data_IF_592838933920
#
_entry.id   IF_592838933920
#
_cell.length_a   1.000
_cell.length_b   1.000
_cell.length_c   1.000
_cell.angle_alpha   90.00
_cell.angle_beta   90.00
_cell.angle_gamma   90.00
#
_symmetry.space_group_name_H-M   'P 1'
#
loop_
_entity.id
_entity.type
_entity.pdbx_description
1 polymer ?
#
# COMPACT_ATOMS: atom_id res chain seq x y z
N UNK A 1 -17.38 5.62 14.35
CA UNK A 1 -16.15 6.62 14.89
C UNK A 1 -15.14 5.27 15.15
N UNK A 2 -15.61 4.17 15.79
CA UNK A 2 -14.33 3.22 16.71
C UNK A 2 -13.41 2.81 15.65
N UNK A 3 -13.89 2.87 14.35
CA UNK A 3 -12.36 2.33 13.33
C UNK A 3 -11.76 2.87 13.03
N UNK A 4 -12.40 4.31 13.01
CA UNK A 4 -11.55 5.75 12.73
C UNK A 4 -10.30 6.16 13.49
N UNK A 5 -10.85 6.02 15.00
CA UNK A 5 -10.48 6.05 16.16
C UNK A 5 -9.06 4.87 16.26
N UNK A 6 -9.26 3.54 16.03
CA UNK A 6 -8.13 2.87 15.78
C UNK A 6 -7.31 2.94 14.50
N UNK A 7 -7.91 3.24 13.19
CA UNK A 7 -6.44 3.80 12.62
C UNK A 7 -5.47 4.52 13.16
N UNK A 8 -6.22 5.84 13.75
CA UNK A 8 -5.48 7.11 14.11
C UNK A 8 -4.38 6.40 14.99
N UNK A 9 -5.20 5.62 16.71
CA UNK A 9 -4.20 5.11 17.42
C UNK A 9 -2.82 4.39 16.71
N UNK A 10 -2.67 4.36 15.50
CA UNK A 10 -1.53 3.60 14.73
C UNK A 10 -0.24 4.48 14.92
N UNK A 11 -0.58 6.14 14.63
CA UNK A 11 0.44 7.26 14.73
C UNK A 11 1.31 7.10 15.74
N UNK A 12 0.56 7.05 17.24
CA UNK A 12 1.53 6.99 18.07
C UNK A 12 1.34 5.68 18.53
N UNK A 13 1.08 4.90 18.13
CA UNK A 13 1.60 3.61 18.53
C UNK A 13 2.98 2.92 17.83
N UNK A 14 3.28 3.83 16.41
CA UNK A 14 4.57 3.82 15.61
C UNK A 14 5.54 4.46 16.36
N UNK A 15 5.02 5.74 16.46
CA UNK A 15 5.91 6.70 16.95
C UNK A 15 6.46 5.84 18.20
N UNK A 16 5.61 5.12 18.93
CA UNK A 16 6.26 4.85 20.75
C UNK A 16 7.09 3.70 20.14
N UNK A 17 6.73 2.94 19.51
CA UNK A 17 7.76 1.58 19.37
C UNK A 17 8.75 1.89 18.54
N UNK A 18 8.71 2.82 17.52
CA UNK A 18 10.19 2.57 16.89
C UNK A 18 11.04 3.64 17.92
N UNK A 19 10.63 4.90 18.71
CA UNK A 19 11.16 5.50 19.38
C UNK A 19 12.11 4.37 20.31
N UNK A 20 11.19 4.05 21.00
CA UNK A 20 11.88 2.30 22.04
C UNK A 20 12.72 1.86 21.78
N UNK A 21 12.35 1.17 20.59
CA UNK A 21 13.57 0.65 19.54
C UNK A 21 15.05 1.54 18.98
N UNK A 22 14.50 2.57 18.69
CA UNK A 22 16.14 3.88 18.32
C UNK A 22 15.80 3.51 17.25
N UNK A 23 15.14 2.81 16.17
CA UNK A 23 14.89 2.94 14.91
C UNK A 23 14.25 3.57 13.48
N UNK A 24 13.56 4.54 14.27
CA UNK A 24 13.08 5.84 13.67
C UNK A 24 13.60 6.28 12.66
N UNK A 25 15.43 6.87 12.82
CA UNK A 25 15.44 7.62 11.60
C UNK A 25 16.02 6.59 10.64
N UNK A 26 16.37 5.14 11.07
CA UNK A 26 16.92 4.11 9.99
C UNK A 26 15.55 3.52 8.96
N UNK A 27 14.17 3.37 9.79
CA UNK A 27 13.00 3.30 8.85
C UNK A 27 12.42 4.38 8.41
N UNK A 28 12.97 5.95 8.53
CA UNK A 28 12.45 6.86 7.76
C UNK A 28 11.33 7.37 8.21
N UNK A 29 10.57 7.41 9.59
CA UNK A 29 9.83 7.39 9.74
C UNK A 29 9.53 9.38 9.94
N UNK A 30 8.47 9.28 9.76
CA UNK A 30 8.09 10.78 9.94
C UNK A 30 6.17 10.75 10.17
N UNK A 31 5.99 12.03 11.37
CA UNK A 31 4.72 12.29 11.52
C UNK A 31 4.35 13.63 10.83
N UNK A 32 2.97 13.52 10.38
CA UNK A 32 2.59 14.90 9.77
C UNK A 32 1.28 14.72 9.12
N UNK A 33 1.11 15.10 8.34
CA UNK A 33 -0.49 15.34 7.67
C UNK A 33 -0.46 14.76 6.07
N UNK A 34 -1.24 14.41 5.50
CA UNK A 34 -2.01 13.98 4.37
C UNK A 34 -3.54 14.80 3.73
N UNK A 35 -3.40 14.59 2.94
CA UNK A 35 -4.73 15.29 2.23
C UNK A 35 -5.78 14.45 0.99
N UNK A 36 -6.83 14.54 1.10
CA UNK A 36 -7.67 13.91 0.19
C UNK A 36 -7.84 15.32 -1.11
N UNK A 37 -7.56 15.31 -2.23
CA UNK A 37 -7.57 16.12 -3.19
C UNK A 37 -8.85 16.13 -4.20
N UNK A 38 -9.55 16.31 -4.11
CA UNK A 38 -11.18 16.77 -4.92
C UNK A 38 -10.41 17.28 -6.45
N UNK A 39 -10.76 16.53 -7.38
CA UNK A 39 -10.19 16.91 -8.82
C UNK A 39 -11.16 16.70 -9.43
N UNK A 40 -12.78 16.18 -9.12
CA UNK A 40 -13.82 16.42 -9.70
C UNK A 40 -15.21 17.35 -9.16
N UNK A 41 -15.94 17.48 -9.39
CA UNK A 41 -17.07 18.06 -8.34
C UNK A 41 -17.77 16.59 -7.89
N UNK A 42 -17.46 15.74 -8.17
CA UNK A 42 -18.23 13.87 -7.94
C UNK A 42 -17.50 13.92 -6.87
N UNK A 43 -15.92 13.90 -6.51
CA UNK A 43 -15.39 13.65 -5.16
C UNK A 43 -15.33 14.44 -4.73
N UNK A 44 -15.51 16.18 -4.96
CA UNK A 44 -15.61 16.50 -3.71
C UNK A 44 -17.04 16.55 -3.21
N UNK A 45 -17.73 16.53 -3.66
CA UNK A 45 -19.50 16.08 -3.42
C UNK A 45 -19.39 15.18 -1.87
N UNK A 46 -18.57 14.16 -2.23
CA UNK A 46 -18.44 12.96 -1.93
C UNK A 46 -16.81 12.98 -0.39
N UNK A 47 -16.20 13.76 -0.66
CA UNK A 47 -14.91 13.76 0.22
C UNK A 47 -15.66 14.64 1.60
N UNK A 48 -15.86 15.99 1.13
CA UNK A 48 -16.97 16.79 1.83
C UNK A 48 -18.11 16.75 2.99
N UNK A 49 -18.90 16.06 2.01
CA UNK A 49 -19.87 15.17 2.18
C UNK A 49 -19.64 13.92 3.55
N UNK A 50 -18.78 13.08 3.71
CA UNK A 50 -17.83 12.74 4.62
C UNK A 50 -17.90 12.76 5.63
N UNK A 51 -16.91 13.93 5.39
CA UNK A 51 -16.52 15.20 6.74
C UNK A 51 -17.82 15.79 7.50
N UNK A 52 -18.49 16.35 6.19
CA UNK A 52 -19.59 16.89 7.30
C UNK A 52 -20.71 15.83 8.01
N UNK A 53 -20.77 14.68 7.25
CA UNK A 53 -21.70 13.30 7.96
C UNK A 53 -20.76 12.94 9.15
N UNK A 54 -19.64 13.03 9.24
CA UNK A 54 -18.99 12.53 10.60
C UNK A 54 -18.64 13.78 11.13
N UNK A 55 -18.71 14.74 11.48
CA UNK A 55 -18.67 16.30 12.19
C UNK A 55 -20.04 16.45 12.54
N UNK A 56 -21.23 15.77 11.63
CA UNK A 56 -22.42 16.19 12.55
C UNK A 56 -22.98 14.74 13.32
N UNK A 57 -22.48 13.50 13.07
CA UNK A 57 -22.78 12.27 13.83
C UNK A 57 -21.83 12.33 15.35
N UNK A 58 -20.92 12.57 15.47
CA UNK A 58 -20.43 12.96 16.43
C UNK A 58 -19.85 14.14 17.14
N UNK A 59 -19.96 15.11 16.48
CA UNK A 59 -19.95 16.53 17.60
C UNK A 59 -18.58 17.12 16.88
N UNK A 60 -18.35 18.54 16.89
CA UNK A 60 -17.30 19.81 16.42
C UNK A 60 -16.20 19.05 17.49
N UNK A 61 -16.32 18.90 18.78
CA UNK A 61 -15.84 18.70 19.98
C UNK A 61 -14.85 17.66 19.84
N UNK A 62 -15.03 16.24 18.90
CA UNK A 62 -14.28 15.17 18.70
C UNK A 62 -12.92 15.31 18.36
N UNK A 63 -12.03 14.85 18.97
CA UNK A 63 -10.82 14.65 18.97
C UNK A 63 -10.22 14.39 17.18
N UNK A 64 -10.92 13.51 16.51
CA UNK A 64 -10.77 13.32 15.48
C UNK A 64 -11.59 14.05 14.09
N UNK A 65 -12.46 14.60 14.58
CA UNK A 65 -12.99 15.42 13.78
C UNK A 65 -11.93 17.20 13.86
N UNK A 66 -12.00 17.62 15.30
CA UNK A 66 -10.67 18.28 15.37
C UNK A 66 -9.43 18.21 14.55
N UNK A 67 -8.93 17.09 14.50
CA UNK A 67 -7.70 16.61 14.17
C UNK A 67 -7.75 16.91 12.21
N UNK A 68 -8.78 16.68 11.64
CA UNK A 68 -9.52 17.34 10.20
C UNK A 68 -9.44 18.57 10.16
N UNK A 69 -9.52 18.47 8.50
CA UNK A 69 -10.29 19.93 8.10
C UNK A 69 -9.92 19.94 6.59
N UNK A 70 -11.28 21.10 6.29
CA UNK A 70 -11.23 21.47 4.83
C UNK A 70 -10.71 22.49 4.18
N UNK A 71 -10.57 22.26 3.11
CA UNK A 71 -9.51 23.34 2.81
C UNK A 71 -11.01 23.59 0.88
N UNK A 72 -11.78 24.41 1.13
CA UNK A 72 -12.91 24.97 0.40
C UNK A 72 -12.24 25.40 -0.84
N UNK A 73 -11.80 26.45 -0.85
CA UNK A 73 -10.99 27.55 -1.38
C UNK A 73 -10.07 27.31 -2.35
N UNK A 74 -10.53 26.92 -3.70
CA UNK A 74 -10.07 25.86 -4.75
C UNK A 74 -8.44 26.57 -5.35
N UNK A 75 -7.84 27.88 -4.80
CA UNK A 75 -6.29 28.53 -5.22
C UNK A 75 -5.87 27.64 -4.16
N UNK A 76 -6.33 27.94 -2.50
CA UNK A 76 -5.86 27.37 -1.74
C UNK A 76 -6.17 26.06 -1.49
N UNK A 77 -6.59 25.15 -2.45
CA UNK A 77 -6.15 24.00 -2.55
C UNK A 77 -5.44 23.41 -3.20
N UNK A 78 -5.35 24.42 -4.44
CA UNK A 78 -4.16 24.10 -5.26
C UNK A 78 -3.06 24.24 -4.43
N UNK A 79 -2.47 25.01 -3.67
CA UNK A 79 -1.47 26.19 -3.15
C UNK A 79 -0.75 24.74 -2.21
N UNK A 80 -1.90 23.89 -1.28
CA UNK A 80 -1.86 23.13 -0.23
C UNK A 80 -1.14 22.11 -0.77
N UNK A 81 -2.44 21.64 -1.89
CA UNK A 81 -1.83 19.91 -2.12
C UNK A 81 -1.05 20.00 -3.29
N UNK A 82 -0.52 20.94 -4.13
CA UNK A 82 -0.02 20.83 -5.55
C UNK A 82 -0.40 20.09 -6.36
N UNK A 83 -1.98 20.18 -6.37
CA UNK A 83 -2.29 19.68 -7.58
C UNK A 83 -3.01 19.84 -8.41
N UNK A 84 -2.63 20.32 -9.38
CA UNK A 84 -3.53 21.41 -10.41
C UNK A 84 -4.97 20.77 -10.93
N UNK A 85 -5.48 22.26 -10.61
CA UNK A 85 -7.20 22.19 -10.69
C UNK A 85 -7.92 21.13 -9.79
N UNK A 86 -7.64 21.73 -8.62
CA UNK A 86 -7.41 21.00 -7.11
C UNK A 86 -8.91 21.58 -7.18
N UNK A 87 -10.27 21.26 -6.92
CA UNK A 87 -11.41 21.73 -6.05
C UNK A 87 -11.46 21.90 -4.88
N UNK A 88 -10.55 20.97 -3.98
CA UNK A 88 -10.62 20.72 -2.73
C UNK A 88 -10.68 19.76 -2.23
N UNK A 89 -10.03 20.21 -0.25
CA UNK A 89 -9.25 18.89 -0.05
C UNK A 89 -9.90 18.89 1.66
N UNK A 90 -9.93 17.51 2.00
CA UNK A 90 -9.33 16.64 3.33
C UNK A 90 -8.39 16.68 4.04
N UNK A 91 -8.02 17.58 5.19
CA UNK A 91 -6.72 17.17 5.26
C UNK A 91 -6.59 16.74 7.03
N UNK A 92 -5.89 15.74 7.10
CA UNK A 92 -6.01 14.47 8.39
C UNK A 92 -4.53 14.30 8.56
N UNK A 93 -4.42 13.72 10.10
CA UNK A 93 -3.66 13.69 10.22
C UNK A 93 -2.82 12.15 10.04
N UNK A 94 -1.41 11.82 9.26
CA UNK A 94 -0.62 10.60 8.79
C UNK A 94 0.42 10.67 9.52
N UNK A 95 0.96 9.24 8.94
CA UNK A 95 2.70 9.03 9.35
C UNK A 95 3.16 8.09 7.80
N UNK A 96 4.59 8.35 7.57
CA UNK A 96 5.12 7.97 6.76
C UNK A 96 6.60 6.90 6.96
N UNK A 97 6.80 6.11 6.65
CA UNK A 97 7.74 4.93 6.77
C UNK A 97 8.23 4.39 5.25
N UNK A 98 9.32 4.08 5.72
CA UNK A 98 9.96 3.07 4.67
C UNK A 98 9.52 1.32 4.71
N UNK A 99 8.40 0.81 3.83
CA UNK A 99 8.04 -0.69 4.48
C UNK A 99 9.16 -1.55 4.94
N UNK A 100 9.95 -1.55 3.71
CA UNK A 100 11.17 -2.17 3.47
C UNK A 100 12.27 -3.01 4.24
N UNK A 101 11.90 -0.83 4.84
CA UNK A 101 13.39 -1.11 6.23
C UNK A 101 12.54 -1.34 7.88
N UNK A 102 11.42 -1.11 8.18
CA UNK A 102 10.71 -1.01 8.83
C UNK A 102 10.43 -2.78 9.39
N UNK A 103 10.31 -3.81 8.32
CA UNK A 103 9.96 -4.99 8.37
C UNK A 103 11.61 -5.68 8.24
N UNK A 104 12.70 -5.10 8.21
CA UNK A 104 13.80 -5.21 8.21
C UNK A 104 14.70 -5.64 9.50
N UNK A 105 14.20 -4.44 10.07
CA UNK A 105 14.22 -3.63 11.49
C UNK A 105 13.94 -4.71 12.75
N UNK A 106 12.61 -4.56 12.90
CA UNK A 106 11.75 -5.57 13.41
C UNK A 106 12.44 -6.75 13.24
N UNK A 107 12.51 -7.65 11.91
CA UNK A 107 13.17 -8.66 11.89
C UNK A 107 14.06 -9.41 12.53
N UNK A 108 15.17 -8.29 12.74
CA UNK A 108 16.56 -8.09 12.98
C UNK A 108 16.68 -8.11 14.55
N UNK A 109 15.74 -6.55 15.26
CA UNK A 109 15.35 -7.14 16.52
C UNK A 109 14.88 -8.20 17.49
N UNK A 110 13.79 -9.39 16.52
CA UNK A 110 13.52 -9.94 16.79
C UNK A 110 14.34 -11.47 16.96
N UNK A 111 15.82 -11.72 15.79
CA UNK A 111 16.22 -12.37 15.69
C UNK A 111 17.45 -11.94 16.76
N UNK A 112 17.69 -11.07 17.08
CA UNK A 112 18.88 -10.70 18.13
C UNK A 112 18.12 -11.10 19.47
N UNK A 113 16.84 -11.34 19.88
CA UNK A 113 16.47 -12.06 20.91
C UNK A 113 16.74 -13.50 20.93
N UNK A 114 17.18 -13.99 20.30
CA UNK A 114 17.57 -15.18 20.44
C UNK A 114 16.46 -16.46 20.12
N UNK A 115 14.71 -15.93 20.09
CA UNK A 115 13.81 -16.89 19.96
C UNK A 115 13.17 -17.33 19.01
N UNK A 116 13.68 -16.40 17.52
CA UNK A 116 13.16 -16.76 16.01
C UNK A 116 13.79 -17.91 15.31
N UNK A 117 13.87 -18.59 14.41
CA UNK A 117 14.51 -19.24 13.40
C UNK A 117 13.96 -18.90 12.37
N UNK A 118 14.53 -18.03 11.55
CA UNK A 118 14.10 -17.80 10.22
C UNK A 118 15.02 -18.64 8.79
N UNK A 119 13.91 -19.28 8.12
CA UNK A 119 13.83 -20.07 6.92
C UNK A 119 13.84 -19.42 5.79
N UNK A 120 14.88 -18.99 5.09
CA UNK A 120 14.90 -17.71 3.81
C UNK A 120 14.40 -19.20 2.88
N UNK A 121 13.60 -19.31 1.45
CA UNK A 121 13.93 -20.21 0.43
C UNK A 121 13.12 -21.71 1.14
N UNK A 122 12.59 -21.65 1.95
CA UNK A 122 12.20 -22.51 2.35
C UNK A 122 10.20 -22.61 2.73
N UNK A 123 9.37 -22.52 0.92
CA UNK A 123 8.16 -22.79 1.06
C UNK A 123 7.64 -24.05 1.98
N UNK A 124 6.77 -23.81 2.17
CA UNK A 124 5.72 -24.62 3.33
C UNK A 124 4.82 -25.12 1.87
N UNK A 125 5.41 -26.75 1.82
CA UNK A 125 3.86 -27.65 0.66
C UNK A 125 2.73 -27.80 1.36
N UNK A 126 3.17 -28.03 2.33
CA UNK A 126 1.67 -28.74 2.86
C UNK A 126 1.56 -28.32 4.57
N UNK A 127 0.28 -27.92 5.63
CA UNK A 127 0.44 -28.14 6.65
C UNK A 127 -1.13 -29.29 6.82
N UNK A 128 -0.76 -30.53 8.17
CA UNK A 128 -1.53 -31.62 8.30
C UNK A 128 -2.93 -30.71 9.07
N UNK A 129 -3.61 -31.61 9.67
CA UNK A 129 -4.76 -31.52 10.38
C UNK A 129 -3.62 -31.98 12.04
N UNK A 130 -4.62 -31.57 12.91
CA UNK A 130 -3.74 -31.55 14.70
C UNK A 130 -4.09 -33.04 15.12
N UNK A 131 -2.76 -33.78 14.75
CA UNK A 131 -2.91 -35.40 15.53
C UNK A 131 -3.61 -35.84 17.05
N UNK A 132 -3.73 -36.71 17.48
CA UNK A 132 -3.99 -36.50 18.58
C UNK A 132 -3.24 -36.61 19.84
N UNK A 133 -1.69 -36.46 19.47
CA UNK A 133 -1.10 -35.58 21.09
C UNK A 133 -1.37 -34.36 20.73
N UNK A 134 -2.22 -33.62 19.59
CA UNK A 134 -1.93 -32.55 20.16
C UNK A 134 -1.27 -31.09 18.73
N UNK A 135 -0.41 -32.03 17.93
CA UNK A 135 0.47 -31.46 17.07
C UNK A 135 0.34 -31.67 15.88
N UNK A 136 0.91 -30.59 14.69
CA UNK A 136 0.47 -30.32 13.41
C UNK A 136 2.37 -30.20 12.58
N UNK A 137 1.53 -31.36 11.72
CA UNK A 137 3.04 -31.43 10.79
C UNK A 137 2.73 -30.11 9.67
N UNK A 138 4.34 -29.25 9.45
CA UNK A 138 4.72 -28.69 8.26
C UNK A 138 5.69 -29.43 7.59
N UNK A 139 4.88 -29.74 6.37
CA UNK A 139 6.38 -30.34 5.63
C UNK A 139 6.75 -28.86 4.54
N UNK A 140 8.33 -29.27 3.99
CA UNK A 140 9.29 -28.91 3.22
C UNK A 140 9.89 -29.08 3.07
N UNK A 141 10.36 -28.73 1.58
CA UNK A 141 11.58 -29.60 0.78
C UNK A 141 12.60 -29.80 1.76
N UNK A 142 12.89 -28.79 2.81
CA UNK A 142 13.96 -29.30 3.67
C UNK A 142 13.89 -30.21 4.57
N UNK A 143 12.41 -30.09 5.20
CA UNK A 143 12.18 -31.64 6.23
C UNK A 143 10.82 -31.05 6.60
N UNK A 144 10.54 -31.56 7.53
CA UNK A 144 9.26 -31.90 8.16
C UNK A 144 9.30 -30.79 9.56
N UNK A 145 8.63 -29.84 9.77
CA UNK A 145 8.64 -29.41 11.53
C UNK A 145 6.92 -29.96 12.17
N UNK A 146 7.23 -29.91 13.23
CA UNK A 146 6.39 -30.12 14.17
C UNK A 146 6.01 -28.63 15.25
N UNK A 147 4.82 -28.50 15.00
CA UNK A 147 4.35 -27.49 15.84
C UNK A 147 3.16 -27.64 16.43
N UNK A 148 2.69 -27.01 18.19
CA UNK A 148 1.17 -26.99 18.36
C UNK A 148 0.46 -26.21 17.91
N UNK A 149 1.02 -25.29 17.45
CA UNK A 149 0.12 -24.18 16.93
C UNK A 149 1.07 -23.47 15.54
N UNK A 150 0.13 -23.32 14.43
CA UNK A 150 0.81 -22.59 13.14
C UNK A 150 -0.20 -21.34 12.58
N UNK A 151 0.50 -20.19 12.45
CA UNK A 151 -0.38 -18.99 12.09
C UNK A 151 -0.06 -18.73 10.82
N UNK A 152 -0.59 -18.55 9.99
CA UNK A 152 -0.85 -18.34 8.12
C UNK A 152 -0.66 -16.70 7.98
N UNK A 153 1.11 -16.35 7.99
CA UNK A 153 0.83 -15.34 7.50
C UNK A 153 1.26 -14.92 5.35
N UNK A 154 0.78 -15.39 5.09
CA UNK A 154 1.19 -15.89 3.59
C UNK A 154 0.10 -15.17 2.52
N UNK A 155 -0.60 -14.10 2.62
CA UNK A 155 -1.36 -13.25 2.62
C UNK A 155 -2.37 -13.41 1.27
N UNK A 156 -1.77 -13.36 -0.21
CA UNK A 156 -2.52 -13.55 -1.44
C UNK A 156 -2.26 -14.67 -1.96
N UNK A 157 -0.86 -15.92 -0.83
CA UNK A 157 -1.17 -17.08 -1.21
C UNK A 157 -1.75 -18.40 -0.06
N UNK A 158 -2.78 -17.91 0.59
CA UNK A 158 -3.68 -18.73 1.71
C UNK A 158 -3.87 -19.50 1.01
N UNK A 159 -4.76 -19.54 -0.16
CA UNK A 159 -5.32 -20.27 -1.08
C UNK A 159 -4.77 -21.42 -1.20
N UNK A 160 -3.31 -21.53 -1.00
CA UNK A 160 -2.29 -22.77 -1.05
C UNK A 160 -2.44 -23.29 -0.15
N UNK A 161 -2.36 -23.19 1.48
CA UNK A 161 -2.51 -23.87 1.98
C UNK A 161 -3.63 -24.22 2.69
N UNK A 162 -4.65 -23.17 2.05
CA UNK A 162 -6.29 -23.24 3.02
C UNK A 162 -6.93 -23.46 1.99
N UNK A 163 -7.02 -24.01 1.03
CA UNK A 163 -7.86 -24.54 -0.17
C UNK A 163 -9.27 -23.31 0.03
N UNK A 164 -9.82 -23.54 1.58
CA UNK A 164 -11.52 -22.57 1.72
C UNK A 164 -11.10 -21.12 1.56
N UNK A 165 -9.97 -20.50 1.41
CA UNK A 165 -9.70 -19.31 1.26
C UNK A 165 -9.62 -19.23 -0.62
N UNK A 166 -9.71 -19.85 -1.30
CA UNK A 166 -9.90 -19.87 -3.07
C UNK A 166 -10.94 -18.66 -3.45
N UNK A 167 -11.90 -18.49 -2.99
CA UNK A 167 -13.13 -17.61 -3.08
C UNK A 167 -13.51 -16.43 -2.39
N UNK A 168 -12.18 -16.16 -1.68
CA UNK A 168 -12.37 -15.25 -0.34
C UNK A 168 -10.64 -14.59 -0.33
N UNK A 169 -9.29 -14.92 -0.74
CA UNK A 169 -8.62 -14.21 -0.97
C UNK A 169 -7.69 -14.71 -2.56
N UNK A 170 -8.12 -13.29 -3.34
CA UNK A 170 -7.35 -12.92 -4.94
C UNK A 170 -6.47 -12.48 -4.40
N UNK A 171 -5.38 -12.82 -5.52
CA UNK A 171 -4.25 -11.75 -5.98
C UNK A 171 -4.34 -10.67 -6.81
N UNK A 172 -4.26 -9.33 -6.31
CA UNK A 172 -4.20 -8.42 -6.83
C UNK A 172 -2.88 -7.55 -7.59
N UNK A 173 -2.77 -7.09 -8.94
CA UNK A 173 -1.94 -6.92 -9.29
C UNK A 173 -2.29 -5.06 -9.46
N UNK A 174 -0.96 -4.50 -8.78
CA UNK A 174 -0.95 -2.54 -8.85
C UNK A 174 0.35 -2.07 -9.04
N UNK A 175 -0.03 -1.07 -10.35
CA UNK A 175 1.29 -0.30 -10.86
C UNK A 175 2.13 0.63 -9.48
N UNK A 176 3.37 0.05 -10.13
CA UNK A 176 4.35 1.20 -9.35
C UNK A 176 5.50 1.82 -10.05
N UNK A 177 5.07 3.04 -10.30
CA UNK A 177 6.25 4.18 -10.97
C UNK A 177 6.88 5.60 -9.64
N UNK A 178 8.22 5.81 -9.34
CA UNK A 178 8.86 5.97 -8.75
C UNK A 178 9.79 7.43 -9.88
N UNK A 179 9.44 9.16 -9.47
CA UNK A 179 9.54 9.80 -10.27
C UNK A 179 10.84 10.76 -9.63
N UNK A 180 11.78 11.07 -9.70
CA UNK A 180 12.53 12.46 -9.22
C UNK A 180 12.34 13.57 -9.44
N UNK A 181 11.99 13.79 -8.02
CA UNK A 181 11.68 15.54 -7.80
C UNK A 181 12.70 15.82 -7.55
N UNK A 182 12.34 17.30 -7.89
CA UNK A 182 13.28 18.28 -7.25
C UNK A 182 13.33 18.56 -5.92
N UNK A 183 14.31 18.93 -4.95
CA UNK A 183 14.63 19.04 -3.70
C UNK A 183 13.55 19.89 -3.34
N UNK A 184 12.36 19.95 -2.50
CA UNK A 184 11.49 20.89 -1.38
C UNK A 184 10.18 21.46 -2.56
N UNK A 185 10.15 20.40 -4.02
CA UNK A 185 8.88 20.91 -4.47
C UNK A 185 7.95 20.10 -4.07
N UNK A 186 8.08 19.22 -3.41
CA UNK A 186 6.98 17.82 -2.97
C UNK A 186 6.83 18.53 -1.52
N UNK A 187 5.64 19.24 -1.16
CA UNK A 187 5.66 19.50 0.23
C UNK A 187 4.83 18.96 1.22
N UNK A 188 4.03 18.42 0.74
CA UNK A 188 3.32 17.32 1.28
C UNK A 188 2.34 16.25 0.85
N UNK A 189 2.29 14.79 1.32
CA UNK A 189 2.09 13.69 0.26
C UNK A 189 0.29 13.80 0.75
N UNK A 190 -0.22 13.13 -0.38
CA UNK A 190 -1.88 13.04 -0.07
C UNK A 190 -2.26 12.03 -1.93
N UNK A 191 -3.45 12.30 -1.15
CA UNK A 191 -4.17 11.40 -2.64
C UNK A 191 -5.31 12.08 -3.50
N UNK A 192 -5.29 11.95 -5.04
CA UNK A 192 -6.37 12.54 -5.91
C UNK A 192 -7.17 11.59 -6.28
N UNK A 193 -8.35 12.23 -5.88
CA UNK A 193 -9.68 11.74 -6.10
C UNK A 193 -10.52 12.13 -7.67
N UNK A 194 -11.03 11.76 -8.29
CA UNK A 194 -11.65 12.10 -9.50
C UNK A 194 -13.31 11.07 -9.18
N UNK A 195 -13.38 9.91 -8.67
CA UNK A 195 -14.73 9.24 -8.58
C UNK A 195 -14.97 8.87 -7.19
N UNK A 196 -15.62 7.52 -7.05
CA UNK A 196 -15.95 6.88 -5.95
C UNK A 196 -14.44 5.93 -5.33
N UNK A 197 -13.84 5.78 -6.44
CA UNK A 197 -12.55 5.13 -6.36
C UNK A 197 -11.26 5.95 -5.86
N UNK A 198 -11.26 5.43 -4.49
CA UNK A 198 -9.49 6.20 -3.67
C UNK A 198 -8.76 6.16 -4.55
N UNK A 199 -7.73 7.13 -5.01
CA UNK A 199 -6.33 6.79 -5.74
C UNK A 199 -5.24 7.72 -4.68
N UNK A 200 -4.87 6.30 -3.99
CA UNK A 200 -3.72 6.73 -2.67
C UNK A 200 -2.41 7.48 -3.62
N UNK A 201 -1.92 8.35 -3.47
CA UNK A 201 -0.17 8.84 -3.65
C UNK A 201 0.67 9.19 -1.95
N UNK A 202 1.76 8.63 -2.11
CA UNK A 202 2.78 8.08 -2.96
C UNK A 202 2.33 7.09 -3.45
N UNK A 203 2.25 6.59 -5.01
CA UNK A 203 2.11 5.68 -5.91
C UNK A 203 0.91 5.31 -6.60
N UNK A 204 -0.64 6.05 -6.53
CA UNK A 204 -1.27 5.72 -8.07
C UNK A 204 -2.36 6.60 -8.29
N UNK A 205 -1.62 7.05 -9.39
CA UNK A 205 -2.37 7.97 -10.20
C UNK A 205 -3.33 8.15 -10.82
N UNK A 206 -4.55 9.11 -11.46
CA UNK A 206 -5.46 9.39 -12.34
C UNK A 206 -5.42 7.99 -12.69
N UNK A 207 -6.54 6.64 -12.49
CA UNK A 207 -6.69 5.79 -13.15
C UNK A 207 -5.89 5.57 -14.62
N UNK A 208 -4.40 5.00 -14.36
CA UNK A 208 -4.46 3.71 -15.22
C UNK A 208 -5.64 3.15 -15.10
N UNK A 209 -6.92 3.02 -15.66
CA UNK A 209 -8.15 2.73 -15.64
C UNK A 209 -7.42 0.68 -16.29
N UNK A 210 -7.08 0.08 -16.26
CA UNK A 210 -7.06 -1.50 -16.82
C UNK A 210 -8.37 -1.44 -17.25
N UNK A 211 -8.42 -2.10 -18.58
CA UNK A 211 -9.88 -1.82 -19.34
C UNK A 211 -10.37 -3.24 -18.99
N UNK A 212 -9.38 -4.12 -18.66
CA UNK A 212 -9.17 -5.66 -18.38
C UNK A 212 -9.55 -6.38 -17.16
N UNK A 213 -10.78 -5.94 -15.91
CA UNK A 213 -10.25 -6.53 -15.03
C UNK A 213 -9.82 -8.11 -14.57
N UNK A 214 -9.36 -8.65 -15.41
CA UNK A 214 -8.59 -10.04 -15.53
C UNK A 214 -7.36 -9.59 -15.55
N UNK A 215 -6.99 -8.86 -16.19
CA UNK A 215 -5.74 -8.38 -15.57
C UNK A 215 -5.39 -8.08 -14.42
N UNK A 216 -6.24 -7.31 -13.78
CA UNK A 216 -6.28 -7.11 -12.22
C UNK A 216 -5.67 -8.02 -10.99
N UNK A 217 -7.59 -8.60 -11.49
CA UNK A 217 -7.64 -10.08 -10.44
C UNK A 217 -8.54 -11.21 -11.28
N UNK A 218 -8.12 -12.46 -10.93
CA UNK A 218 -6.98 -12.70 -10.23
C UNK A 218 -5.99 -13.02 -11.35
N UNK A 219 -4.55 -12.27 -11.10
CA UNK A 219 -3.28 -12.20 -11.47
C UNK A 219 -1.62 -12.47 -11.11
N UNK A 220 -1.11 -13.43 -11.51
CA UNK A 220 0.21 -13.98 -11.27
C UNK A 220 1.42 -13.37 -11.74
N UNK A 221 0.92 -12.97 -13.07
CA UNK A 221 2.14 -11.58 -13.51
C UNK A 221 2.69 -10.54 -13.07
N UNK A 222 3.40 -10.81 -11.61
CA UNK A 222 3.75 -10.05 -11.11
C UNK A 222 4.87 -8.75 -11.66
N UNK A 223 5.11 -9.54 -12.23
CA UNK A 223 6.56 -9.22 -13.21
C UNK A 223 6.47 -8.14 -14.35
N UNK A 224 5.36 -8.19 -14.66
CA UNK A 224 3.97 -7.54 -15.61
C UNK A 224 3.77 -5.79 -15.40
N UNK A 225 4.30 -5.25 -16.31
CA UNK A 225 3.13 -3.23 -15.73
C UNK A 225 2.33 -3.71 -16.92
N UNK A 226 0.93 -2.54 -16.30
CA UNK A 226 -0.52 -2.53 -17.20
C UNK A 226 0.10 -1.78 -18.58
N UNK A 227 -0.49 -1.96 -19.26
CA UNK A 227 -0.33 -1.32 -20.40
C UNK A 227 -0.79 -0.10 -20.23
N UNK A 228 0.17 1.22 -21.13
CA UNK A 228 -0.15 2.37 -21.12
C UNK A 228 0.25 2.81 -19.65
N UNK A 229 0.64 2.23 -18.21
CA UNK A 229 0.63 2.74 -17.13
C UNK A 229 2.32 3.49 -17.25
N UNK A 230 3.47 2.98 -17.77
CA UNK A 230 4.92 3.81 -18.34
C UNK A 230 4.64 5.30 -19.01
N UNK A 231 3.61 5.36 -20.07
CA UNK A 231 3.70 6.57 -20.45
C UNK A 231 2.85 7.50 -19.58
N UNK A 232 1.77 6.75 -19.17
CA UNK A 232 1.06 7.90 -17.91
C UNK A 232 2.06 8.44 -16.64
N UNK A 233 2.66 7.62 -16.39
CA UNK A 233 3.46 8.04 -15.43
C UNK A 233 4.79 9.17 -15.56
N UNK A 234 5.51 8.81 -16.73
CA UNK A 234 5.69 10.04 -17.11
C UNK A 234 5.29 11.27 -17.74
N UNK A 235 3.86 11.31 -17.80
CA UNK A 235 3.31 12.41 -17.78
C UNK A 235 2.96 12.91 -16.97
N UNK A 236 2.19 11.92 -16.20
CA UNK A 236 1.27 12.64 -14.76
C UNK A 236 2.61 13.77 -13.84
N UNK A 237 3.63 13.78 -13.85
CA UNK A 237 3.77 15.33 -12.95
C UNK A 237 4.05 16.74 -13.68
N UNK A 238 3.91 16.51 -15.59
CA UNK A 238 3.72 17.59 -15.83
C UNK A 238 2.14 18.39 -16.02
N UNK A 239 1.09 17.09 -15.96
CA UNK A 239 -0.29 17.31 -16.24
C UNK A 239 -0.82 17.40 -14.86
N UNK A 240 -0.19 16.97 -13.60
CA UNK A 240 -0.90 17.50 -12.50
C UNK A 240 -0.64 17.87 -11.59
N UNK A 241 1.14 18.32 -11.23
CA UNK A 241 1.93 18.78 -10.12
C UNK A 241 1.91 20.06 -10.46
N UNK A 242 1.62 21.36 -9.49
CA UNK A 242 2.37 22.38 -9.45
C UNK A 242 3.41 22.84 -9.25
N UNK A 243 3.80 22.96 -10.23
CA UNK A 243 5.74 24.07 -10.21
C UNK A 243 6.33 23.22 -10.95
N UNK A 244 5.98 22.02 -11.56
CA UNK A 244 6.78 20.88 -12.01
C UNK A 244 7.99 21.81 -12.97
N UNK A 245 9.04 21.39 -12.97
CA UNK A 245 10.12 21.90 -13.79
C UNK A 245 10.56 21.43 -15.40
N UNK A 246 10.47 20.69 -15.05
CA UNK A 246 10.61 19.38 -15.94
C UNK A 246 10.00 19.66 -17.56
N UNK A 247 10.70 18.68 -18.38
CA UNK A 247 10.12 18.78 -19.44
C UNK A 247 9.69 17.49 -19.50
N UNK A 248 8.51 17.18 -20.65
CA UNK A 248 7.82 15.69 -20.93
C UNK A 248 9.18 14.87 -21.62
N UNK A 249 9.56 13.31 -20.92
CA UNK A 249 8.61 12.87 -20.42
C UNK A 249 9.69 13.12 -18.71
N UNK A 250 9.08 12.70 -17.50
CA UNK A 250 9.83 12.93 -16.62
C UNK A 250 10.68 11.95 -16.17
N UNK A 251 11.69 12.48 -15.51
CA UNK A 251 12.59 10.83 -15.23
C UNK A 251 12.47 10.43 -13.86
N UNK A 252 12.50 9.06 -14.62
CA UNK A 252 12.10 7.43 -13.54
C UNK A 252 13.29 7.29 -12.67
N UNK A 253 12.99 7.25 -11.11
CA UNK A 253 14.37 6.54 -10.58
C UNK A 253 14.77 5.66 -11.22
N UNK A 254 13.90 4.53 -11.58
CA UNK A 254 14.45 3.51 -12.50
C UNK A 254 13.84 3.52 -13.94
N UNK A 255 14.11 2.92 -14.62
CA UNK A 255 13.27 2.39 -16.29
C UNK A 255 12.37 1.78 -15.79
N UNK A 256 10.67 1.74 -16.33
CA UNK A 256 9.91 1.33 -15.95
C UNK A 256 9.83 0.04 -16.21
N UNK A 257 10.40 -0.96 -16.95
CA UNK A 257 10.63 -2.02 -17.12
C UNK A 257 11.98 -2.98 -16.14
N UNK A 258 12.43 -1.97 -15.07
CA UNK A 258 13.55 -2.31 -14.81
C UNK A 258 12.81 -2.17 -13.08
N UNK A 259 11.75 -1.89 -13.11
CA UNK A 259 11.00 -2.03 -11.59
C UNK A 259 10.50 -2.69 -11.43
N UNK A 260 11.45 -3.96 -10.33
CA UNK A 260 10.90 -5.65 -10.44
C UNK A 260 9.56 -5.99 -8.87
N UNK A 261 8.99 -6.71 -8.87
CA UNK A 261 8.97 -7.43 -8.10
C UNK A 261 9.28 -7.24 -6.60
N UNK A 262 8.83 -6.07 -5.42
CA UNK A 262 9.78 -6.72 -4.20
C UNK A 262 9.05 -7.25 -3.34
N UNK A 263 8.16 -7.92 -3.63
CA UNK A 263 8.10 -9.39 -2.87
C UNK A 263 9.14 -10.19 -3.15
N UNK A 264 9.98 -10.79 -2.05
CA UNK A 264 11.48 -11.54 -2.10
C UNK A 264 11.04 -12.83 -2.37
N UNK A 265 10.04 -12.81 -3.58
CA UNK A 265 10.35 -14.91 -3.44
C UNK A 265 10.06 -14.30 -5.62
N UNK A 266 11.40 -14.39 -6.09
CA UNK A 266 10.76 -15.43 -7.66
C UNK A 266 10.33 -16.31 -7.85
N UNK A 267 9.01 -16.24 -8.00
CA UNK A 267 8.29 -17.61 -8.51
C UNK A 267 8.84 -17.93 -9.84
N UNK A 268 9.41 -19.37 -9.82
CA UNK A 268 9.58 -19.70 -11.47
C UNK A 268 8.29 -20.32 -11.71
N UNK A 269 7.74 -19.34 -12.91
CA UNK A 269 6.87 -19.85 -13.78
C UNK A 269 6.47 -21.58 -13.89
N UNK A 270 5.44 -21.60 -13.75
CA UNK A 270 4.76 -23.47 -14.06
C UNK A 270 4.52 -23.57 -14.98
N UNK A 271 5.41 -24.02 -16.16
CA UNK A 271 5.10 -24.33 -17.10
C UNK A 271 4.17 -25.44 -17.54
N UNK A 272 3.08 -25.15 -17.47
CA UNK A 272 1.82 -26.43 -17.35
C UNK A 272 1.49 -26.03 -18.76
N UNK A 273 2.40 -27.21 -19.64
CA UNK A 273 2.07 -27.50 -20.84
C UNK A 273 0.49 -27.82 -20.98
N UNK A 274 -0.21 -27.69 -21.50
CA UNK A 274 -1.54 -27.89 -22.33
C UNK A 274 -1.25 -29.09 -22.91
N UNK A 275 -1.38 -29.98 -22.46
CA UNK A 275 -1.71 -31.26 -23.02
C UNK A 275 -3.06 -31.27 -23.10
N UNK A 276 -3.19 -30.98 -24.91
CA UNK A 276 -4.53 -31.48 -25.71
C UNK A 276 -4.64 -32.76 -25.73
N UNK A 277 -5.66 -33.28 -24.92
CA UNK A 277 -6.51 -34.41 -25.58
C UNK A 277 -7.81 -33.81 -25.91
N UNK A 278 -7.85 -33.58 -27.41
CA UNK A 278 -8.64 -34.82 -28.11
C UNK A 278 -8.43 -34.98 -29.76
#
# INVERSE_FOLDING_TARGET
MELIKHEMAHLPAFQHLLTEEEISEEVCFKLGETFDAAMSEEAWVRLKGAYEAMKKDHGEDDEVVKACRLIEDTEAAEEFTQMKACLGAVVHPAGQIWPYKFVHALLRLVLTSGNLNLQAHTPVETVSERDESGWITVKTARGDVRARAVVHATNRWASHLLPEFGNLIFGSRATLASIKVPEGLIKHTGAQHWDSLVNHHYWRSKSCSCPLPQECCPNDDEDKQFDGAPEFFQSWPETDVVGWPGTQPAELARNVDEGGCWSGSKSPRSSLAAGSKD
#
